data_IF_057759367047
#
_entry.id   IF_057759367047
#
_cell.length_a   1.000
_cell.length_b   1.000
_cell.length_c   1.000
_cell.angle_alpha   90.00
_cell.angle_beta   90.00
_cell.angle_gamma   90.00
#
_symmetry.space_group_name_H-M   'P 1'
#
loop_
_entity.id
_entity.type
_entity.pdbx_description
1 polymer ?
#
# COMPACT_ATOMS: atom_id res chain seq x y z
N UNK A 1 -1.95 -30.24 -11.99
CA UNK A 1 -2.54 -29.12 -11.44
C UNK A 1 -1.17 -28.31 -12.44
N UNK A 2 -1.60 -27.02 -13.11
CA UNK A 2 -0.25 -25.79 -13.64
C UNK A 2 -0.22 -25.31 -12.13
N UNK A 3 1.36 -25.49 -12.29
CA UNK A 3 2.04 -24.41 -11.45
C UNK A 3 1.13 -22.68 -11.60
N UNK A 4 0.43 -21.96 -10.39
CA UNK A 4 -0.02 -20.48 -10.59
C UNK A 4 1.20 -19.60 -10.59
N UNK A 5 1.04 -18.70 -12.13
CA UNK A 5 2.16 -18.29 -12.27
C UNK A 5 1.90 -16.56 -11.76
N UNK A 6 2.63 -15.52 -11.25
CA UNK A 6 2.86 -14.12 -10.79
C UNK A 6 1.94 -13.39 -11.78
N UNK A 7 1.82 -14.03 -13.08
CA UNK A 7 0.87 -13.33 -14.04
C UNK A 7 -0.48 -13.81 -14.07
N UNK A 8 -0.59 -15.17 -13.65
CA UNK A 8 -2.11 -15.39 -13.27
C UNK A 8 -2.90 -14.64 -12.13
N UNK A 9 -2.01 -14.82 -11.14
CA UNK A 9 -2.70 -13.65 -9.47
C UNK A 9 -3.00 -12.55 -10.28
N UNK A 10 -1.76 -11.81 -10.94
CA UNK A 10 -2.27 -10.19 -11.52
C UNK A 10 -3.31 -9.71 -12.42
N UNK A 11 -3.92 -11.53 -12.88
CA UNK A 11 -4.91 -11.19 -13.98
C UNK A 11 -6.02 -11.32 -13.14
N UNK A 12 -6.10 -12.16 -11.68
CA UNK A 12 -7.03 -12.36 -10.62
C UNK A 12 -7.41 -11.20 -10.07
N UNK A 13 -6.38 -10.53 -10.03
CA UNK A 13 -6.57 -8.94 -8.81
C UNK A 13 -6.87 -8.01 -10.17
N UNK A 14 -6.58 -7.94 -11.17
CA UNK A 14 -7.29 -7.63 -12.16
C UNK A 14 -8.78 -7.34 -12.25
N UNK A 15 -8.79 -8.26 -12.14
CA UNK A 15 -10.46 -8.43 -12.35
C UNK A 15 -11.23 -7.78 -10.92
N UNK A 16 -11.06 -7.81 -9.86
CA UNK A 16 -11.60 -7.33 -8.62
C UNK A 16 -11.78 -5.84 -9.34
N UNK A 17 -12.56 -5.34 -8.73
CA UNK A 17 -12.95 -3.41 -8.58
C UNK A 17 -12.18 -2.56 -8.38
N UNK A 18 -11.34 -1.79 -9.35
CA UNK A 18 -10.49 -0.82 -9.37
C UNK A 18 -9.77 -0.16 -7.98
N UNK A 19 -9.19 0.06 -7.47
CA UNK A 19 -8.67 0.42 -5.85
C UNK A 19 -9.38 0.34 -5.02
N UNK A 20 -10.13 -0.96 -4.73
CA UNK A 20 -10.89 -1.90 -3.80
C UNK A 20 -10.08 -1.87 -2.93
N UNK A 21 -10.55 -2.38 -1.81
CA UNK A 21 -9.68 -3.05 -0.72
C UNK A 21 -9.35 -4.31 -1.02
N UNK A 22 -10.46 -4.92 -1.50
CA UNK A 22 -9.42 -6.38 -1.70
C UNK A 22 -8.60 -6.70 -2.76
N UNK A 23 -9.01 -5.50 -3.54
CA UNK A 23 -7.52 -5.30 -5.10
C UNK A 23 -6.43 -5.45 -4.50
N UNK A 24 -6.41 -4.30 -3.76
CA UNK A 24 -5.01 -4.08 -2.53
C UNK A 24 -4.72 -5.14 -1.82
N UNK A 25 -5.34 -6.04 -1.35
CA UNK A 25 -5.04 -6.90 -0.45
C UNK A 25 -4.63 -7.71 -1.07
N UNK A 26 -5.19 -8.27 -2.34
CA UNK A 26 -4.60 -9.39 -3.13
C UNK A 26 -3.04 -8.89 -3.66
N UNK A 27 -3.08 -7.44 -4.30
CA UNK A 27 -1.93 -7.01 -4.49
C UNK A 27 -0.69 -7.42 -3.58
N UNK A 28 -0.93 -6.78 -2.26
CA UNK A 28 -0.22 -7.34 -1.21
C UNK A 28 0.19 -8.88 -1.12
N UNK A 29 -0.39 -9.32 -1.16
CA UNK A 29 -0.21 -11.10 -0.60
C UNK A 29 0.81 -11.86 -1.83
N UNK A 30 0.38 -11.12 -2.79
CA UNK A 30 1.80 -11.40 -4.16
C UNK A 30 2.51 -10.79 -4.34
N UNK A 31 2.77 -9.87 -3.46
CA UNK A 31 3.73 -9.08 -3.16
C UNK A 31 4.85 -9.80 -1.87
N UNK A 32 4.17 -10.16 -0.95
CA UNK A 32 4.61 -10.85 -0.22
C UNK A 32 5.07 -12.40 -0.36
N UNK A 33 4.14 -13.07 -1.14
CA UNK A 33 4.72 -14.29 -1.80
C UNK A 33 6.15 -14.22 -2.33
N UNK A 34 6.02 -13.15 -3.35
CA UNK A 34 6.88 -13.18 -4.84
C UNK A 34 8.19 -12.16 -4.79
N UNK A 35 7.82 -11.12 -3.77
CA UNK A 35 9.20 -10.19 -3.46
C UNK A 35 9.44 -10.15 -1.97
N UNK A 36 9.01 -10.68 -1.16
CA UNK A 36 9.01 -10.54 0.24
C UNK A 36 9.97 -12.30 1.07
N UNK A 37 8.87 -13.29 0.41
CA UNK A 37 9.19 -14.18 1.08
C UNK A 37 10.11 -14.99 -0.42
N UNK A 38 10.67 -14.62 -1.02
CA UNK A 38 11.13 -14.86 -1.95
C UNK A 38 12.96 -15.66 -1.65
N UNK A 39 12.67 -17.35 -1.31
CA UNK A 39 14.13 -18.21 -1.09
C UNK A 39 14.94 -17.46 -1.50
N UNK A 40 16.02 -17.16 -1.17
CA UNK A 40 17.62 -16.62 -1.80
C UNK A 40 17.97 -15.53 -2.40
N UNK A 41 19.29 -14.66 -2.26
CA UNK A 41 19.58 -13.53 -2.69
C UNK A 41 19.44 -13.18 -4.13
N UNK A 42 18.13 -12.77 -4.41
CA UNK A 42 17.48 -12.53 -5.69
C UNK A 42 16.17 -12.51 -6.21
N UNK A 43 15.05 -11.74 -6.02
CA UNK A 43 13.80 -11.82 -6.19
C UNK A 43 14.07 -11.78 -8.04
N UNK A 44 13.81 -12.35 -8.79
CA UNK A 44 13.92 -12.67 -10.18
C UNK A 44 13.33 -11.14 -10.55
N UNK A 45 14.22 -10.19 -10.90
CA UNK A 45 13.41 -9.35 -11.31
C UNK A 45 12.42 -8.87 -11.95
N UNK A 46 11.88 -9.80 -12.56
CA UNK A 46 11.05 -9.58 -13.85
C UNK A 46 9.26 -9.62 -13.01
N UNK A 47 9.45 -10.46 -12.05
CA UNK A 47 8.19 -10.98 -11.06
C UNK A 47 7.90 -9.42 -9.97
N UNK A 48 8.99 -8.61 -9.54
CA UNK A 48 8.87 -7.51 -8.84
C UNK A 48 8.38 -6.28 -9.66
N UNK A 49 8.89 -6.31 -10.81
CA UNK A 49 8.61 -5.29 -12.32
C UNK A 49 7.31 -5.22 -12.54
N UNK A 50 6.74 -7.08 -12.91
CA UNK A 50 5.59 -6.59 -13.10
C UNK A 50 4.37 -6.94 -12.04
N UNK A 51 4.39 -6.92 -10.80
CA UNK A 51 3.60 -6.32 -9.81
C UNK A 51 3.61 -4.81 -9.47
N UNK A 52 4.81 -4.47 -9.79
CA UNK A 52 4.83 -3.25 -9.43
C UNK A 52 4.17 -2.20 -11.17
N UNK A 53 4.54 -2.69 -12.08
CA UNK A 53 3.78 -1.78 -13.14
C UNK A 53 2.21 -2.27 -13.16
N UNK A 54 2.42 -3.25 -12.55
CA UNK A 54 0.57 -3.76 -12.64
C UNK A 54 -0.48 -2.94 -11.72
N UNK A 55 0.42 -2.50 -10.46
CA UNK A 55 -0.02 -1.73 -9.22
C UNK A 55 -0.27 -0.29 -9.62
N UNK A 56 0.77 -0.08 -10.52
CA UNK A 56 1.05 1.53 -10.97
C UNK A 56 0.12 2.17 -11.71
N UNK A 57 -0.41 0.76 -12.67
CA UNK A 57 -1.52 1.30 -13.47
C UNK A 57 -2.66 1.16 -13.26
N UNK A 58 -2.98 0.36 -12.03
CA UNK A 58 -4.03 0.81 -11.30
C UNK A 58 -4.28 1.87 -10.35
N UNK A 59 -3.17 2.54 -9.84
CA UNK A 59 -3.39 3.25 -8.74
C UNK A 59 -2.69 4.90 -9.49
N UNK A 60 -2.10 4.72 -10.72
CA UNK A 60 -1.79 6.33 -11.34
C UNK A 60 -3.25 7.15 -11.60
N UNK A 61 -4.30 6.82 -11.41
CA UNK A 61 -5.48 7.60 -11.37
C UNK A 61 -6.14 8.40 -11.01
N UNK A 62 -5.85 7.21 -9.34
CA UNK A 62 -5.40 8.28 -8.04
C UNK A 62 -4.56 8.91 -7.50
N UNK A 63 -3.67 9.25 -8.55
CA UNK A 63 -1.96 9.72 -8.05
C UNK A 63 -1.03 9.28 -6.77
N UNK A 64 -1.39 7.48 -6.71
CA UNK A 64 -0.24 6.85 -6.12
C UNK A 64 0.13 6.20 -6.74
N UNK A 65 1.58 5.96 -6.43
CA UNK A 65 2.62 5.15 -6.70
C UNK A 65 3.08 3.98 -5.81
N UNK A 66 3.20 3.00 -6.11
CA UNK A 66 3.70 1.84 -5.16
C UNK A 66 5.30 2.02 -5.80
N UNK A 67 6.53 2.60 -4.76
CA UNK A 67 7.40 2.82 -4.58
C UNK A 67 8.51 1.73 -4.06
N UNK A 68 9.85 1.81 -3.89
CA UNK A 68 10.63 0.97 -3.15
C UNK A 68 10.94 1.90 -1.97
N UNK A 69 10.60 0.74 -0.78
CA UNK A 69 11.22 1.15 0.82
C UNK A 69 12.93 0.90 0.92
N UNK A 70 12.96 1.33 1.68
CA UNK A 70 14.39 1.15 2.69
C UNK A 70 15.12 -0.23 1.93
N UNK A 71 13.90 -1.22 2.57
CA UNK A 71 14.26 -2.54 1.39
C UNK A 71 13.94 -2.63 0.67
N UNK A 72 14.60 -3.39 -0.38
CA UNK A 72 13.49 -4.11 -2.09
C UNK A 72 12.30 -4.93 -1.67
N UNK A 73 12.27 -5.47 -0.41
CA UNK A 73 11.21 -6.74 -0.06
C UNK A 73 9.84 -5.66 0.78
N UNK A 74 10.29 -4.81 1.06
CA UNK A 74 9.10 -3.43 1.73
C UNK A 74 8.50 -2.48 1.03
N UNK A 75 7.35 -2.73 0.40
CA UNK A 75 6.40 -2.44 -0.40
C UNK A 75 5.79 -0.65 0.47
N UNK A 76 5.97 0.07 -0.41
CA UNK A 76 5.97 1.89 -0.03
C UNK A 76 5.00 2.55 -1.05
N UNK A 77 3.90 2.94 -0.45
CA UNK A 77 3.28 4.04 -1.23
C UNK A 77 3.77 5.55 -1.26
N UNK A 78 3.47 6.21 -2.75
CA UNK A 78 3.30 7.60 -2.12
C UNK A 78 2.23 8.06 -2.98
N UNK A 79 1.85 9.08 -2.17
CA UNK A 79 0.35 9.95 -2.99
C UNK A 79 0.98 11.23 -3.55
N UNK A 80 0.66 11.74 -4.40
CA UNK A 80 1.35 12.94 -4.99
C UNK A 80 1.20 14.46 -4.54
N UNK A 81 2.01 14.42 -4.28
CA UNK A 81 2.32 16.29 -2.95
C UNK A 81 1.51 15.90 -2.03
N UNK A 82 1.90 14.52 -1.37
CA UNK A 82 1.92 14.34 0.02
C UNK A 82 2.74 13.37 0.51
N UNK A 83 3.56 13.74 1.19
CA UNK A 83 4.51 13.27 1.94
C UNK A 83 4.66 12.50 3.40
N UNK A 84 4.01 11.60 3.58
CA UNK A 84 4.08 11.07 4.84
C UNK A 84 5.10 9.99 4.86
N UNK A 85 6.10 10.54 5.79
CA UNK A 85 7.35 9.38 6.51
C UNK A 85 6.67 8.24 7.32
N UNK A 86 5.71 8.89 8.05
CA UNK A 86 5.47 7.28 9.05
C UNK A 86 3.74 7.41 9.27
N UNK A 87 3.58 6.27 9.52
CA UNK A 87 2.18 5.84 10.23
C UNK A 87 2.02 7.17 10.99
N UNK A 88 2.92 6.88 11.63
CA UNK A 88 2.78 8.44 12.94
C UNK A 88 2.45 9.91 12.59
N UNK A 89 3.16 9.87 11.50
CA UNK A 89 2.44 11.08 10.47
C UNK A 89 1.36 11.36 9.90
N UNK A 90 1.29 10.39 9.11
CA UNK A 90 -0.31 10.44 8.36
C UNK A 90 -0.95 10.42 9.64
N UNK A 91 -1.08 9.24 10.86
CA UNK A 91 -2.41 9.59 12.09
C UNK A 91 -2.00 10.84 12.66
N UNK A 92 -0.69 11.00 12.66
CA UNK A 92 -0.95 12.88 13.47
C UNK A 92 -1.64 13.91 12.32
N UNK A 93 -1.79 13.68 11.49
CA UNK A 93 -2.38 14.79 10.01
C UNK A 93 -3.96 14.05 10.17
N UNK A 94 -4.20 13.36 10.45
CA UNK A 94 -5.67 12.50 10.11
C UNK A 94 -6.52 13.13 11.76
N UNK A 95 -5.60 13.31 12.82
CA UNK A 95 -5.99 13.55 13.90
C UNK A 95 -6.15 14.91 14.50
N UNK A 96 -5.77 15.62 13.25
CA UNK A 96 -5.50 16.74 13.44
C UNK A 96 -6.73 17.60 13.13
N UNK A 97 -7.84 17.16 12.22
CA UNK A 97 -8.61 17.59 11.65
C UNK A 97 -9.78 17.75 13.10
N UNK A 98 -10.54 18.61 12.58
CA UNK A 98 -11.59 19.38 13.79
C UNK A 98 -12.28 18.49 14.77
N UNK A 99 -13.01 17.16 13.91
CA UNK A 99 -13.51 16.12 14.78
C UNK A 99 -12.50 15.26 15.14
N UNK A 100 -11.48 15.35 14.79
CA UNK A 100 -10.43 14.12 15.89
C UNK A 100 -9.79 13.39 14.48
N UNK A 101 -10.53 13.12 13.24
CA UNK A 101 -10.55 12.14 12.49
C UNK A 101 -11.69 11.29 12.35
N UNK A 102 -12.71 11.54 12.89
CA UNK A 102 -13.74 10.59 12.60
C UNK A 102 -14.81 10.11 11.17
N UNK A 103 -14.40 11.59 10.79
CA UNK A 103 -15.07 11.28 9.12
C UNK A 103 -14.16 10.45 8.74
N UNK A 104 -13.19 10.57 8.28
CA UNK A 104 -11.70 10.16 7.69
C UNK A 104 -12.21 8.45 8.38
N UNK A 105 -12.14 7.75 9.67
CA UNK A 105 -11.96 6.85 10.11
C UNK A 105 -13.55 5.96 9.26
N UNK A 106 -14.55 6.99 9.32
CA UNK A 106 -16.18 6.25 8.75
C UNK A 106 -15.94 6.25 7.20
N UNK A 107 -15.10 7.14 6.56
CA UNK A 107 -15.23 7.01 4.86
C UNK A 107 -13.96 6.11 4.57
N UNK A 108 -12.86 5.51 5.34
CA UNK A 108 -12.70 4.54 5.40
C UNK A 108 -12.73 3.17 5.76
N UNK A 109 -13.71 2.91 6.44
CA UNK A 109 -14.76 1.86 6.80
C UNK A 109 -15.44 1.74 5.39
N UNK A 110 -16.66 2.80 4.91
CA UNK A 110 -17.09 2.87 4.12
C UNK A 110 -16.76 1.99 2.50
N UNK A 111 -15.14 2.72 2.28
CA UNK A 111 -14.36 1.98 1.40
C UNK A 111 -13.90 0.62 1.51
N UNK A 112 -13.45 0.28 2.80
CA UNK A 112 -13.34 -1.49 2.82
C UNK A 112 -14.69 -2.07 2.76
N UNK A 113 -15.68 -1.50 2.69
CA UNK A 113 -17.03 -2.48 2.78
C UNK A 113 -16.84 -2.43 0.96
N UNK A 114 -16.48 -1.88 0.18
CA UNK A 114 -16.95 -1.11 -1.21
C UNK A 114 -18.35 -0.44 -1.20
N UNK A 115 -18.58 0.78 0.06
CA UNK A 115 -19.87 1.44 -0.50
C UNK A 115 -19.57 2.73 -0.53
N UNK A 116 -18.08 3.01 -0.84
CA UNK A 116 -17.53 4.33 -1.32
C UNK A 116 -16.38 3.85 -2.53
N UNK A 117 -16.25 4.38 -3.41
CA UNK A 117 -15.14 4.24 -4.12
C UNK A 117 -13.55 4.54 -4.04
N UNK A 118 -12.39 4.06 -4.40
CA UNK A 118 -10.96 5.21 -4.27
C UNK A 118 -11.22 6.31 -4.16
N UNK A 119 -11.46 6.39 -5.82
CA UNK A 119 -12.11 7.55 -6.60
C UNK A 119 -12.59 8.70 -5.86
N UNK A 120 -13.51 8.19 -4.72
CA UNK A 120 -14.10 9.54 -3.77
C UNK A 120 -13.10 10.07 -2.87
N UNK A 121 -11.81 9.66 -2.93
CA UNK A 121 -10.81 10.11 -2.00
C UNK A 121 -10.29 11.44 -2.76
N UNK A 122 -9.66 12.60 -2.21
CA UNK A 122 -8.91 13.71 -2.61
C UNK A 122 -7.53 12.96 -2.38
N UNK A 123 -6.26 13.48 -3.13
CA UNK A 123 -5.65 12.97 -3.08
C UNK A 123 -4.74 13.58 -1.68
N UNK A 124 -4.10 12.67 -0.90
CA UNK A 124 -3.39 12.92 0.60
C UNK A 124 -3.89 12.15 1.66
N UNK A 125 -3.84 12.25 3.11
CA UNK A 125 -3.87 11.64 4.46
C UNK A 125 -4.57 10.30 3.64
N UNK A 126 -6.39 10.55 3.40
CA UNK A 126 -6.53 9.56 3.38
C UNK A 126 -7.07 8.53 2.74
N UNK A 127 -6.57 8.73 1.31
CA UNK A 127 -5.95 8.20 0.51
C UNK A 127 -5.05 7.00 0.92
N UNK A 128 -4.26 7.94 1.16
CA UNK A 128 -2.57 7.23 1.66
C UNK A 128 -3.13 5.87 2.68
N UNK A 129 -3.93 6.47 3.27
CA UNK A 129 -4.42 5.13 5.23
C UNK A 129 -4.92 4.12 4.17
N UNK A 130 -5.63 4.48 3.15
CA UNK A 130 -6.78 3.57 2.43
C UNK A 130 -5.53 2.58 1.66
N UNK A 131 -4.49 2.73 0.82
CA UNK A 131 -3.52 2.41 0.25
C UNK A 131 -3.03 1.51 0.77
N UNK A 132 -1.92 2.67 2.14
CA UNK A 132 -0.59 1.86 2.30
C UNK A 132 -1.50 0.84 3.37
N UNK A 133 -2.73 0.65 4.19
CA UNK A 133 -3.09 -0.46 5.14
C UNK A 133 -3.78 -1.49 4.35
N UNK A 134 -4.12 -1.50 3.16
CA UNK A 134 -4.69 -2.95 2.66
C UNK A 134 -3.28 -3.31 2.00
N UNK A 135 -2.72 -2.83 0.85
CA UNK A 135 -1.46 -2.87 0.04
C UNK A 135 -0.11 -3.13 1.28
N UNK A 136 0.62 -2.14 1.70
CA UNK A 136 1.52 -2.61 2.39
C UNK A 136 1.82 -3.47 3.21
N UNK A 137 0.75 -3.47 4.12
CA UNK A 137 0.71 -4.52 5.75
C UNK A 137 0.55 -6.00 5.02
N UNK A 138 -0.51 -5.98 3.70
CA UNK A 138 -0.37 -7.39 3.38
C UNK A 138 0.81 -7.73 2.32
N UNK A 139 1.27 -6.76 1.99
CA UNK A 139 2.93 -6.86 1.18
C UNK A 139 4.36 -7.45 2.32
N UNK A 140 3.42 -7.15 3.78
CA UNK A 140 4.34 -6.70 4.56
C UNK A 140 4.28 -8.88 5.18
N UNK A 141 3.15 -9.51 5.22
CA UNK A 141 2.38 -10.34 5.54
C UNK A 141 1.68 -10.29 6.91
N UNK A 142 1.38 -9.07 7.01
CA UNK A 142 0.65 -8.62 8.19
C UNK A 142 -0.75 -8.44 8.10
N UNK A 143 -1.34 -9.12 7.12
CA UNK A 143 -2.86 -9.88 6.66
C UNK A 143 -3.64 -9.88 7.92
N UNK A 144 -3.09 -10.73 8.98
CA UNK A 144 -4.25 -10.97 10.28
C UNK A 144 -3.89 -9.43 10.94
N UNK A 145 -3.30 -8.59 10.98
CA UNK A 145 -3.69 -6.80 11.49
C UNK A 145 -4.76 -6.43 10.82
N UNK A 146 -5.18 -6.66 9.67
CA UNK A 146 -6.18 -5.13 9.01
C UNK A 146 -7.59 -6.13 9.43
N UNK A 147 -7.99 -7.09 9.92
CA UNK A 147 -9.00 -7.26 10.96
C UNK A 147 -9.09 -6.10 12.08
N UNK A 148 -8.08 -6.36 13.09
CA UNK A 148 -7.75 -5.25 14.15
C UNK A 148 -8.02 -3.91 13.68
N UNK A 149 -7.71 -3.37 12.48
CA UNK A 149 -7.54 -2.09 11.97
C UNK A 149 -9.22 -1.80 11.68
N UNK A 150 -9.97 -2.50 11.35
CA UNK A 150 -11.26 -2.24 10.88
C UNK A 150 -11.77 -2.10 12.38
N UNK A 151 -11.63 -3.00 13.17
CA UNK A 151 -11.80 -2.92 14.77
C UNK A 151 -11.96 -1.11 15.23
N UNK A 152 -10.56 -0.46 15.15
CA UNK A 152 -9.99 0.69 15.69
C UNK A 152 -10.56 1.25 14.55
N UNK A 153 -10.49 1.80 13.25
CA UNK A 153 -11.83 2.55 12.54
C UNK A 153 -12.82 2.42 12.79
N UNK A 154 -13.16 1.36 13.49
CA UNK A 154 -15.06 1.59 13.83
C UNK A 154 -15.00 2.46 15.29
N UNK A 155 -14.15 2.14 15.92
CA UNK A 155 -13.93 2.57 17.15
C UNK A 155 -13.58 4.21 17.58
N UNK A 156 -13.08 4.73 16.74
CA UNK A 156 -12.75 5.77 15.93
C UNK A 156 -14.27 6.69 15.44
N UNK A 157 -14.48 5.92 13.80
CA UNK A 157 -15.81 6.71 14.05
C UNK A 157 -16.88 6.67 15.08
N UNK A 158 -16.92 5.71 15.89
CA UNK A 158 -17.96 5.99 16.72
C UNK A 158 -17.36 6.76 17.98
N UNK A 159 -16.15 7.61 18.53
CA UNK A 159 -15.47 8.13 19.34
C UNK A 159 -16.78 9.57 19.94
N UNK A 160 -16.81 9.06 21.29
CA UNK A 160 -17.91 10.34 21.44
C UNK A 160 -17.62 12.00 21.79
N UNK A 161 -15.95 11.82 21.66
CA UNK A 161 -15.53 13.11 21.79
C UNK A 161 -14.44 13.38 20.14
N UNK A 162 -13.99 14.68 19.48
CA UNK A 162 -13.09 14.70 19.01
C UNK A 162 -11.50 14.34 19.89
N UNK A 163 -11.54 14.49 20.82
CA UNK A 163 -10.37 13.95 21.62
C UNK A 163 -10.12 12.83 22.16
N UNK A 164 -11.47 11.71 22.52
CA UNK A 164 -10.84 10.28 22.13
C UNK A 164 -10.51 9.97 20.58
N UNK A 165 -11.45 10.33 19.57
CA UNK A 165 -11.10 10.08 18.36
C UNK A 165 -9.42 9.96 18.21
N UNK A 166 -8.65 11.22 18.68
CA UNK A 166 -7.24 11.45 18.36
C UNK A 166 -6.28 10.99 19.29
N UNK A 167 -6.93 10.11 20.70
CA UNK A 167 -6.10 9.39 21.56
C UNK A 167 -6.05 8.02 20.99
N UNK A 168 -7.52 7.61 19.97
CA UNK A 168 -7.29 6.49 19.27
C UNK A 168 -6.64 6.27 18.43
N UNK A 169 -5.98 7.01 17.18
CA UNK A 169 -5.28 7.37 15.93
C UNK A 169 -3.81 7.49 16.54
N UNK A 170 -3.64 8.12 17.56
CA UNK A 170 -2.25 7.89 17.82
C UNK A 170 -1.60 6.47 18.81
N UNK A 171 -2.92 5.45 19.41
CA UNK A 171 -3.06 4.64 20.15
C UNK A 171 -2.75 3.58 18.71
N UNK A 172 -3.15 3.56 17.24
CA UNK A 172 -2.87 3.21 16.31
C UNK A 172 -1.43 3.02 15.79
N UNK A 173 -1.05 4.24 15.54
CA UNK A 173 0.54 4.88 15.43
C UNK A 173 1.19 4.27 16.58
N UNK A 174 1.14 3.12 17.17
CA UNK A 174 2.03 3.06 18.39
C UNK A 174 1.95 1.44 18.10
N UNK A 175 1.22 1.22 17.83
CA UNK A 175 0.69 -0.63 17.93
C UNK A 175 1.16 -1.41 16.22
N UNK A 176 0.82 -0.15 15.53
CA UNK A 176 1.51 -0.15 13.99
C UNK A 176 2.91 0.00 13.40
N UNK A 177 3.49 -0.97 13.23
CA UNK A 177 5.20 -1.09 12.72
C UNK A 177 4.82 -0.25 11.90
N UNK A 178 5.86 1.28 11.33
CA UNK A 178 5.93 2.03 9.75
C UNK A 178 5.99 1.02 9.37
N UNK A 179 4.95 1.10 8.24
CA UNK A 179 5.52 0.72 6.87
C UNK A 179 6.13 1.66 5.93
N UNK A 180 6.69 2.64 6.34
CA UNK A 180 7.09 4.26 5.60
C UNK A 180 8.45 4.40 5.70
N UNK A 181 9.47 3.25 6.38
CA UNK A 181 11.14 3.94 6.12
C UNK A 181 11.46 3.83 4.92
N UNK A 182 11.24 4.82 4.30
CA UNK A 182 12.16 4.58 3.03
C UNK A 182 13.29 5.43 3.27
N UNK A 183 14.24 5.37 2.72
CA UNK A 183 15.68 5.30 2.92
C UNK A 183 16.37 7.32 3.12
N UNK A 184 14.96 7.82 2.83
CA UNK A 184 15.61 8.71 2.60
C UNK A 184 14.41 10.11 2.25
N UNK A 185 14.31 11.40 3.20
CA UNK A 185 15.35 12.60 3.49
C UNK A 185 16.23 12.91 2.63
N UNK A 186 16.12 12.06 1.45
CA UNK A 186 17.44 12.71 0.34
C UNK A 186 16.17 12.48 -0.97
N UNK A 187 15.53 13.31 -1.63
CA UNK A 187 15.64 13.69 -3.19
C UNK A 187 15.97 12.16 -3.91
N UNK A 188 15.01 11.26 -4.22
CA UNK A 188 15.32 10.29 -5.41
C UNK A 188 13.72 10.05 -5.32
N UNK A 189 13.22 10.57 -6.85
CA UNK A 189 12.10 9.87 -7.72
C UNK A 189 13.02 9.07 -8.24
N UNK A 190 12.11 7.93 -8.62
CA UNK A 190 12.55 6.60 -9.20
C UNK A 190 13.54 7.66 -10.97
N UNK A 191 14.14 6.57 -10.69
CA UNK A 191 15.39 6.50 -11.72
C UNK A 191 15.47 5.18 -12.39
N UNK A 192 15.51 4.49 -13.72
CA UNK A 192 15.81 3.23 -13.68
C UNK A 192 17.23 3.49 -13.57
N UNK A 193 17.60 1.86 -12.67
CA UNK A 193 18.83 1.31 -13.18
C UNK A 193 19.68 1.22 -14.48
N UNK A 194 20.42 1.63 -14.80
CA UNK A 194 21.19 1.31 -15.69
C UNK A 194 21.49 -0.38 -15.87
N UNK A 195 20.53 -0.80 -16.35
CA UNK A 195 20.24 -2.67 -16.63
C UNK A 195 18.73 -3.16 -16.45
N UNK A 196 17.97 -2.39 -16.24
CA UNK A 196 16.90 -2.41 -16.31
C UNK A 196 15.83 -2.35 -18.16
N UNK A 197 16.52 -1.53 -19.10
CA UNK A 197 16.56 -2.06 -20.29
C UNK A 197 17.47 -3.13 -21.06
N UNK A 198 18.20 -3.85 -20.47
CA UNK A 198 18.72 -5.11 -21.18
C UNK A 198 17.82 -6.09 -22.10
N UNK A 199 17.17 -5.53 -23.34
CA UNK A 199 16.33 -6.77 -24.07
C UNK A 199 17.61 -7.47 -24.84
N UNK A 200 16.90 -8.82 -24.89
CA UNK A 200 17.57 -9.24 -26.24
C UNK A 200 18.88 -9.21 -26.49
N UNK A 201 19.97 -9.90 -26.25
CA UNK A 201 20.91 -10.39 -26.91
C UNK A 201 21.20 -12.08 -27.16
N UNK A 202 20.29 -13.24 -27.49
CA UNK A 202 20.72 -13.99 -27.91
C UNK A 202 21.97 -14.13 -28.58
N UNK A 203 23.01 -14.57 -28.54
CA UNK A 203 24.34 -15.04 -29.14
C UNK A 203 24.48 -16.67 -29.50
N UNK A 204 23.55 -16.78 -30.13
CA UNK A 204 24.01 -17.78 -31.10
C UNK A 204 25.64 -18.00 -31.48
N UNK A 205 26.13 -18.74 -30.84
CA UNK A 205 27.67 -19.46 -30.75
C UNK A 205 27.60 -20.94 -31.14
N UNK A 206 28.08 -20.28 -32.86
CA UNK A 206 28.36 -22.19 -33.71
C UNK A 206 29.70 -22.81 -33.33
#
# INVERSE_FOLDING_TARGET
>A
MQPTTVRDLLDEAGRLPAGSAQQLNMYGRIWCGYVKMAPGSGVPNGDRKLIVDAVNAELAPFGVELTRGYNDSEPVVRCQGHKSSSYADLFRDVSAQPDGGQGTAQRVLQWLDGTLPLSSFTVGTDLEVCVATQLCEAGRGYTQLLGEFRDLLEAIAMATTPQDARTKWRQIARVWTPATQAKSDARTDWQPTPGDDADESISDSS
#
